data_IF_785022639327
#
_entry.id   IF_785022639327
#
_cell.length_a   1.000
_cell.length_b   1.000
_cell.length_c   1.000
_cell.angle_alpha   90.00
_cell.angle_beta   90.00
_cell.angle_gamma   90.00
#
_symmetry.space_group_name_H-M   'P 1'
#
loop_
_entity.id
_entity.type
_entity.pdbx_description
1 polymer ?
#
# COMPACT_ATOMS: atom_id res chain seq x y z
N UNK A 1 -26.67 25.09 33.22
CA UNK A 1 -27.10 23.81 31.80
C UNK A 1 -25.90 24.32 30.75
N UNK A 2 -24.59 22.88 30.61
CA UNK A 2 -23.70 23.00 29.99
C UNK A 2 -24.32 22.48 28.55
N UNK A 3 -24.56 23.09 27.82
CA UNK A 3 -24.91 22.47 26.60
C UNK A 3 -23.83 21.49 26.18
N UNK A 4 -24.32 20.14 25.89
CA UNK A 4 -22.96 19.11 25.60
C UNK A 4 -22.86 19.07 24.30
N UNK A 5 -21.39 19.75 23.49
CA UNK A 5 -20.89 19.53 22.44
C UNK A 5 -20.93 18.73 21.33
N UNK A 6 -21.97 18.61 20.69
CA UNK A 6 -22.11 17.69 19.82
C UNK A 6 -20.82 17.58 19.04
N UNK A 7 -20.56 15.83 19.14
CA UNK A 7 -19.08 15.50 18.62
C UNK A 7 -19.25 15.95 17.14
N UNK A 8 -18.22 16.62 16.67
CA UNK A 8 -17.97 16.94 15.21
C UNK A 8 -17.49 15.38 14.36
N UNK A 9 -18.46 15.20 13.53
CA UNK A 9 -18.34 13.75 12.86
C UNK A 9 -17.23 14.53 11.82
N UNK A 10 -15.87 13.93 12.25
CA UNK A 10 -14.66 14.24 11.21
C UNK A 10 -15.22 13.43 9.87
N UNK A 11 -15.05 14.71 8.68
CA UNK A 11 -15.29 14.57 7.76
C UNK A 11 -14.36 12.75 7.24
N UNK A 12 -15.10 11.93 6.47
CA UNK A 12 -14.35 10.91 6.69
C UNK A 12 -13.15 11.14 4.95
N UNK A 13 -12.32 10.65 4.69
CA UNK A 13 -11.25 10.58 4.09
C UNK A 13 -11.69 10.10 3.17
N UNK A 14 -11.01 10.15 1.35
CA UNK A 14 -11.65 9.80 0.18
C UNK A 14 -10.54 9.44 -0.77
N UNK A 15 -10.40 7.95 -0.96
CA UNK A 15 -9.97 7.92 -2.04
C UNK A 15 -9.87 8.76 -3.22
N UNK A 16 -8.74 8.33 -4.25
CA UNK A 16 -8.86 9.01 -5.62
C UNK A 16 -9.96 8.60 -6.21
N UNK A 17 -10.35 7.46 -5.90
CA UNK A 17 -11.76 6.43 -6.71
C UNK A 17 -12.99 6.79 -6.22
N UNK A 18 -12.76 7.49 -4.98
CA UNK A 18 -14.21 7.73 -4.52
C UNK A 18 -15.34 8.00 -5.28
N UNK A 19 -15.36 8.95 -5.71
CA UNK A 19 -16.22 9.53 -6.81
C UNK A 19 -16.72 8.41 -7.82
N UNK A 20 -15.59 7.61 -8.05
CA UNK A 20 -15.93 6.74 -9.27
C UNK A 20 -16.57 5.56 -8.78
N UNK A 21 -16.26 4.64 -7.64
CA UNK A 21 -17.38 4.22 -6.29
C UNK A 21 -18.75 4.48 -6.47
N UNK A 22 -18.97 5.94 -6.10
CA UNK A 22 -19.89 6.26 -5.89
C UNK A 22 -20.75 6.29 -7.07
N UNK A 23 -20.52 6.66 -8.59
CA UNK A 23 -21.35 6.70 -10.03
C UNK A 23 -21.54 5.16 -10.80
N UNK A 24 -20.70 4.18 -10.08
CA UNK A 24 -20.85 2.40 -10.03
C UNK A 24 -22.06 1.71 -9.26
N UNK A 25 -22.83 3.29 -8.17
CA UNK A 25 -23.76 2.34 -7.71
C UNK A 25 -23.18 1.89 -6.25
N UNK A 26 -22.25 1.95 -6.04
CA UNK A 26 -21.07 0.95 -4.49
C UNK A 26 -21.78 1.65 -3.09
N UNK A 27 -22.23 1.00 -2.32
CA UNK A 27 -22.38 0.91 -0.60
C UNK A 27 -21.27 1.58 -0.12
N UNK A 28 -21.56 2.55 -0.13
CA UNK A 28 -19.99 3.23 0.99
C UNK A 28 -20.45 3.13 2.31
N UNK A 29 -19.25 2.74 2.83
CA UNK A 29 -19.17 2.91 5.00
C UNK A 29 -17.82 3.54 5.15
N UNK A 30 -17.64 3.82 6.18
CA UNK A 30 -16.90 4.37 7.09
C UNK A 30 -16.05 2.64 7.09
N UNK A 31 -14.59 2.97 6.97
CA UNK A 31 -13.62 1.75 6.79
C UNK A 31 -12.36 2.22 7.40
N UNK A 32 -11.75 2.42 8.71
CA UNK A 32 -10.84 2.70 9.60
C UNK A 32 -10.48 4.22 9.14
N UNK A 33 -11.71 5.40 9.10
CA UNK A 33 -11.78 6.68 8.90
C UNK A 33 -11.94 7.15 7.09
N UNK A 34 -11.87 6.17 6.68
CA UNK A 34 -12.03 6.66 4.87
C UNK A 34 -13.53 6.05 4.71
N UNK A 35 -13.97 6.48 3.84
CA UNK A 35 -15.74 6.56 2.57
C UNK A 35 -15.17 5.42 1.53
N UNK A 36 -15.20 4.14 1.91
CA UNK A 36 -14.91 3.17 0.81
C UNK A 36 -16.06 2.39 0.74
N UNK A 37 -15.84 1.93 -0.38
CA UNK A 37 -17.39 0.59 -1.03
C UNK A 37 -16.53 -0.55 -0.40
N UNK A 38 -17.95 -0.96 0.30
CA UNK A 38 -18.13 -2.43 0.80
C UNK A 38 -18.66 -3.42 0.04
N UNK A 39 -19.42 -3.36 -0.97
CA UNK A 39 -20.21 -3.67 -1.94
C UNK A 39 -20.84 -2.72 -3.33
N UNK A 40 -20.85 -3.56 -4.38
CA UNK A 40 -21.82 -3.37 -5.67
C UNK A 40 -22.71 -3.76 -5.64
N UNK A 41 -23.72 -3.52 -4.93
CA UNK A 41 -25.47 -4.38 -4.79
C UNK A 41 -25.78 -4.50 -6.48
N UNK A 42 -25.46 -3.85 -7.59
CA UNK A 42 -25.98 -3.90 -8.73
C UNK A 42 -24.57 -5.11 -9.81
N UNK A 43 -24.24 -5.64 -9.02
CA UNK A 43 -22.84 -6.97 -9.26
C UNK A 43 -23.57 -8.22 -8.69
N UNK A 44 -24.35 -8.16 -7.73
CA UNK A 44 -25.05 -8.69 -7.30
C UNK A 44 -24.52 -9.04 -5.53
N UNK A 45 -23.69 -8.15 -5.31
CA UNK A 45 -23.40 -7.93 -4.25
C UNK A 45 -21.91 -8.92 -3.60
N UNK A 46 -21.68 -9.07 -2.43
CA UNK A 46 -20.39 -9.20 -1.59
C UNK A 46 -20.16 -10.34 -1.92
N UNK A 47 -21.53 -11.62 -1.76
CA UNK A 47 -20.94 -12.75 -2.05
C UNK A 47 -20.95 -13.35 -3.69
N UNK A 48 -21.24 -12.54 -4.48
CA UNK A 48 -21.07 -12.60 -6.26
C UNK A 48 -19.98 -11.96 -6.36
N UNK A 49 -19.09 -10.81 -5.73
CA UNK A 49 -17.94 -10.69 -5.85
C UNK A 49 -17.05 -11.30 -5.00
N UNK A 50 -17.30 -11.69 -3.50
CA UNK A 50 -16.12 -12.91 -3.50
C UNK A 50 -15.79 -13.69 -4.72
N UNK A 51 -16.55 -14.44 -5.09
CA UNK A 51 -16.78 -15.10 -6.07
C UNK A 51 -16.33 -15.31 -7.39
N UNK A 52 -16.17 -14.38 -7.49
CA UNK A 52 -15.53 -13.37 -8.88
C UNK A 52 -14.47 -13.32 -8.93
N UNK A 53 -14.00 -13.16 -7.76
CA UNK A 53 -12.50 -12.92 -7.60
C UNK A 53 -11.99 -14.32 -7.46
N UNK A 54 -12.42 -15.09 -6.82
CA UNK A 54 -12.21 -16.44 -6.56
C UNK A 54 -12.01 -17.56 -7.41
N UNK A 55 -13.19 -17.28 -8.63
CA UNK A 55 -12.92 -18.26 -9.90
C UNK A 55 -12.46 -17.17 -11.11
N UNK A 56 -12.22 -15.69 -10.98
CA UNK A 56 -11.93 -15.41 -12.40
C UNK A 56 -10.84 -14.00 -11.85
N UNK A 57 -11.41 -12.78 -11.40
CA UNK A 57 -10.58 -11.61 -11.20
C UNK A 57 -11.72 -10.06 -10.58
N UNK A 58 -10.72 -9.72 -9.88
CA UNK A 58 -11.78 -8.38 -8.98
C UNK A 58 -10.33 -7.62 -8.79
N UNK A 59 -10.91 -6.71 -9.10
CA UNK A 59 -10.15 -5.00 -8.97
C UNK A 59 -10.70 -4.30 -7.14
N UNK A 60 -9.56 -4.08 -6.46
CA UNK A 60 -9.88 -3.75 -5.00
C UNK A 60 -8.88 -2.12 -5.58
N UNK A 61 -9.68 -0.97 -5.13
CA UNK A 61 -8.89 -0.04 -4.22
C UNK A 61 -8.65 0.31 -3.18
N UNK A 62 -7.30 0.15 -2.94
CA UNK A 62 -6.36 0.13 -2.12
C UNK A 62 -5.62 1.86 -2.15
N UNK A 63 -6.12 2.69 -2.08
CA UNK A 63 -5.03 3.78 -2.18
C UNK A 63 -5.55 4.49 -0.69
N UNK A 64 -6.12 3.85 0.10
CA UNK A 64 -6.38 4.25 1.41
C UNK A 64 -4.68 3.87 2.10
N UNK A 65 -4.16 3.04 1.52
CA UNK A 65 -2.86 1.99 2.34
C UNK A 65 -1.73 3.75 2.24
N UNK A 66 -1.30 3.53 3.52
CA UNK A 66 -0.03 4.53 3.41
C UNK A 66 1.59 3.81 2.71
N UNK A 67 2.16 4.82 2.65
CA UNK A 67 3.44 4.97 1.31
C UNK A 67 4.58 5.84 2.25
N UNK A 68 5.46 5.04 2.48
CA UNK A 68 7.13 5.40 3.03
C UNK A 68 8.05 5.15 2.14
N UNK A 69 8.49 6.66 1.38
CA UNK A 69 9.97 6.67 1.06
C UNK A 69 11.32 6.83 2.12
N UNK A 70 11.66 5.68 2.16
CA UNK A 70 13.09 5.56 2.73
C UNK A 70 14.41 6.03 2.05
N UNK A 71 15.09 7.05 1.36
CA UNK A 71 16.09 7.28 0.93
C UNK A 71 17.47 7.66 1.75
N UNK A 72 18.82 7.36 0.87
CA UNK A 72 19.64 7.83 2.08
C UNK A 72 19.63 9.31 2.14
N UNK A 73 20.13 9.86 3.13
CA UNK A 73 19.82 11.73 3.72
C UNK A 73 21.29 11.90 2.49
N UNK A 74 22.60 11.27 2.72
CA UNK A 74 23.67 12.01 2.30
C UNK A 74 24.47 10.86 1.96
N UNK A 75 25.05 9.55 3.34
CA UNK A 75 26.20 8.68 2.91
C UNK A 75 25.31 7.53 2.34
N UNK A 76 26.06 6.66 1.27
CA UNK A 76 25.52 5.77 1.15
C UNK A 76 25.47 4.54 2.02
N UNK A 77 23.91 3.88 2.21
CA UNK A 77 23.79 2.61 3.00
C UNK A 77 22.90 3.51 3.92
N UNK A 78 22.50 4.55 4.31
CA UNK A 78 21.77 5.35 5.51
C UNK A 78 20.11 4.40 5.41
N UNK A 79 19.36 4.31 4.15
CA UNK A 79 18.39 4.21 3.92
C UNK A 79 18.72 2.34 4.60
N UNK A 80 19.56 1.65 3.62
CA UNK A 80 19.35 0.41 4.17
C UNK A 80 19.56 0.10 5.58
N UNK A 81 20.59 0.93 6.45
CA UNK A 81 20.08 0.88 7.90
C UNK A 81 19.40 1.16 8.61
N UNK A 82 18.24 2.27 7.86
CA UNK A 82 17.46 2.40 8.62
C UNK A 82 16.36 1.51 8.30
N UNK A 83 16.05 0.85 7.53
CA UNK A 83 15.01 -0.03 6.89
C UNK A 83 15.39 -1.19 7.92
N UNK A 84 16.59 -1.83 8.19
CA UNK A 84 17.10 -3.05 8.78
C UNK A 84 16.87 -2.55 10.29
N UNK A 85 16.97 -1.23 11.27
CA UNK A 85 16.67 -1.09 12.33
C UNK A 85 15.31 -0.99 12.81
N UNK A 86 14.01 -0.86 11.83
CA UNK A 86 12.67 -0.85 12.10
C UNK A 86 12.31 -1.87 11.86
N UNK A 87 12.48 -3.02 11.02
CA UNK A 87 11.49 -4.17 10.27
C UNK A 87 12.48 -5.33 10.49
N UNK A 88 11.76 -6.41 11.19
CA UNK A 88 12.08 -7.44 11.49
C UNK A 88 13.13 -8.15 10.66
N UNK A 89 12.80 -8.47 9.18
CA UNK A 89 13.16 -9.29 8.07
C UNK A 89 14.64 -8.58 7.83
N UNK A 90 15.50 -9.01 7.34
CA UNK A 90 16.80 -8.76 6.63
C UNK A 90 16.45 -7.97 5.42
N UNK A 91 16.31 -7.01 5.31
CA UNK A 91 16.54 -6.15 4.33
C UNK A 91 17.57 -6.21 3.46
N UNK A 92 18.83 -6.43 3.88
CA UNK A 92 19.75 -6.25 2.87
C UNK A 92 19.83 -7.41 2.15
N UNK A 93 19.25 -8.51 2.38
CA UNK A 93 18.75 -9.69 1.53
C UNK A 93 18.07 -9.49 -0.06
N UNK A 94 17.20 -8.57 0.06
CA UNK A 94 16.48 -7.88 -1.07
C UNK A 94 17.66 -7.25 -2.56
N UNK A 95 16.85 -7.93 -3.19
CA UNK A 95 17.80 -7.25 -4.68
C UNK A 95 16.90 -6.24 -4.89
N UNK A 96 17.71 -5.61 -5.71
CA UNK A 96 16.44 -4.20 -6.70
C UNK A 96 15.42 -4.97 -7.50
N UNK A 97 14.43 -4.11 -7.05
CA UNK A 97 13.11 -4.59 -7.51
C UNK A 97 12.75 -5.94 -6.70
N UNK A 98 13.17 -6.38 -5.59
CA UNK A 98 12.12 -7.50 -4.52
C UNK A 98 11.94 -6.77 -3.53
N UNK A 99 10.64 -7.42 -3.25
CA UNK A 99 10.38 -7.26 -1.60
C UNK A 99 10.07 -8.43 -1.36
N UNK A 100 9.80 -8.00 0.45
CA UNK A 100 9.11 -8.72 1.33
C UNK A 100 8.22 -8.33 2.49
N UNK A 101 7.23 -9.04 2.77
CA UNK A 101 6.85 -9.02 3.52
C UNK A 101 7.10 -9.16 5.04
N UNK A 102 7.25 -8.23 5.76
CA UNK A 102 7.72 -8.01 7.28
C UNK A 102 7.04 -7.21 8.84
N UNK A 103 7.55 -6.92 9.30
CA UNK A 103 7.00 -6.59 10.90
C UNK A 103 7.60 -5.52 11.87
N UNK A 104 7.54 -4.13 11.78
CA UNK A 104 7.62 -3.62 12.79
C UNK A 104 7.82 -3.92 14.12
N UNK A 105 8.66 -3.87 15.38
CA UNK A 105 8.19 -4.11 16.14
C UNK A 105 8.51 -3.26 17.53
N UNK A 106 7.96 -3.24 18.71
CA UNK A 106 8.27 -2.71 20.12
C UNK A 106 9.27 -3.31 20.61
N UNK A 107 10.03 -2.36 21.22
CA UNK A 107 11.33 -3.12 21.89
C UNK A 107 11.13 -4.61 22.67
N UNK A 108 9.90 -4.45 23.01
CA UNK A 108 9.32 -5.76 24.27
C UNK A 108 8.78 -6.89 23.15
N UNK A 109 8.77 -6.37 21.78
CA UNK A 109 8.73 -7.79 20.97
C UNK A 109 7.06 -7.36 20.27
N UNK A 110 6.33 -6.53 21.09
CA UNK A 110 4.69 -6.71 20.37
C UNK A 110 4.83 -5.94 19.09
N UNK A 111 3.72 -6.12 18.28
CA UNK A 111 3.59 -5.38 16.52
C UNK A 111 3.14 -4.10 16.89
N UNK A 112 4.40 -3.13 16.09
CA UNK A 112 3.73 -1.50 15.78
C UNK A 112 2.54 -1.81 14.67
N UNK A 113 3.28 -2.89 13.84
CA UNK A 113 2.07 -2.96 12.24
C UNK A 113 3.29 -4.48 11.19
N UNK A 114 2.28 -4.68 10.74
CA UNK A 114 3.17 -5.68 9.59
C UNK A 114 3.39 -4.60 8.32
N UNK A 115 4.50 -4.59 7.62
CA UNK A 115 4.53 -4.09 6.49
C UNK A 115 5.35 -4.83 5.16
N UNK A 116 5.00 -4.47 4.14
CA UNK A 116 5.82 -4.85 3.04
C UNK A 116 6.73 -3.81 2.60
N UNK A 117 8.08 -4.20 2.47
CA UNK A 117 9.53 -3.77 2.36
C UNK A 117 9.77 -3.89 0.97
N UNK A 118 9.83 -2.54 0.20
CA UNK A 118 10.26 -3.01 -1.44
C UNK A 118 11.86 -2.37 -1.57
N UNK A 119 12.87 -2.92 -1.97
CA UNK A 119 13.63 -2.39 -2.51
C UNK A 119 13.76 -1.82 -3.54
N UNK A 120 14.22 -0.26 -4.06
CA UNK A 120 13.47 0.65 -4.94
C UNK A 120 15.39 0.42 -5.61
N UNK A 121 15.93 0.85 -5.21
CA UNK A 121 17.61 1.07 -5.53
C UNK A 121 18.56 0.37 -4.32
N UNK A 122 19.94 1.27 -4.63
CA UNK A 122 20.73 0.84 -3.70
C UNK A 122 20.28 1.33 -2.46
N UNK A 123 20.54 2.97 -2.18
CA UNK A 123 19.59 3.72 -1.30
C UNK A 123 18.37 4.03 -0.96
N UNK A 124 17.41 3.01 -1.80
CA UNK A 124 16.02 3.68 -1.59
C UNK A 124 15.20 2.61 -1.30
N UNK A 125 14.22 2.32 -0.58
CA UNK A 125 13.15 1.46 -0.14
C UNK A 125 11.20 2.46 -0.15
N UNK A 126 10.95 1.86 -0.21
CA UNK A 126 8.82 1.66 0.03
C UNK A 126 8.58 0.81 0.54
N UNK A 127 8.48 1.20 1.31
CA UNK A 127 7.45 0.39 3.00
C UNK A 127 5.79 0.69 2.61
N UNK A 128 4.91 -0.17 2.36
CA UNK A 128 3.71 -0.21 2.34
C UNK A 128 2.91 -0.23 3.62
N UNK A 129 2.34 0.28 4.24
CA UNK A 129 1.84 0.25 5.28
C UNK A 129 -0.02 0.15 5.86
N UNK A 130 -0.51 -0.08 6.59
CA UNK A 130 -1.80 -0.20 6.82
C UNK A 130 -2.17 0.96 6.95
N UNK A 131 -3.72 0.86 6.41
CA UNK A 131 -4.48 2.04 6.46
C UNK A 131 -4.97 2.84 8.07
N UNK A 132 -5.39 2.07 8.91
CA UNK A 132 -6.22 2.33 9.70
C UNK A 132 -5.08 2.71 11.25
N UNK A 133 -3.64 2.67 10.55
CA UNK A 133 -2.48 2.57 11.49
C UNK A 133 -1.95 3.74 10.80
N UNK A 134 -1.96 4.13 10.09
CA UNK A 134 -0.94 5.13 8.96
C UNK A 134 -0.13 5.88 9.50
N UNK A 135 -1.18 6.79 10.26
CA UNK A 135 -0.24 8.54 11.21
C UNK A 135 1.08 7.49 11.94
N UNK A 136 0.15 6.64 12.84
CA UNK A 136 0.93 5.63 13.92
C UNK A 136 2.26 5.27 13.52
N UNK A 137 2.41 4.50 11.94
CA UNK A 137 3.21 4.08 11.55
C UNK A 137 3.85 4.99 10.94
N UNK A 138 3.82 6.30 10.59
CA UNK A 138 4.73 7.25 9.63
C UNK A 138 5.19 7.59 10.86
N UNK A 139 4.39 7.61 12.27
CA UNK A 139 5.15 8.72 13.40
C UNK A 139 6.45 7.97 13.97
N UNK A 140 6.12 6.60 13.76
CA UNK A 140 7.32 5.65 14.81
C UNK A 140 8.33 5.35 13.96
N UNK A 141 7.67 4.85 12.63
CA UNK A 141 8.72 5.09 11.76
C UNK A 141 10.11 6.61 11.52
N UNK A 142 9.47 7.49 11.57
CA UNK A 142 10.32 9.04 12.13
C UNK A 142 11.02 9.05 13.16
N UNK A 143 10.53 8.37 14.01
CA UNK A 143 10.93 8.56 15.37
C UNK A 143 12.39 7.16 15.77
N UNK A 144 12.02 6.74 14.82
CA UNK A 144 13.12 5.91 15.33
C UNK A 144 13.88 5.57 14.37
N UNK A 145 14.00 6.15 13.01
CA UNK A 145 15.13 6.37 12.21
C UNK A 145 15.57 8.15 12.21
N UNK A 146 15.55 8.80 13.50
CA UNK A 146 16.69 9.75 13.63
C UNK A 146 17.75 9.91 13.85
N UNK A 147 18.17 8.98 13.87
CA UNK A 147 19.59 8.71 14.12
C UNK A 147 20.68 8.27 13.23
N UNK A 148 19.50 7.95 12.01
CA UNK A 148 19.96 7.52 10.56
C UNK A 148 20.56 8.44 9.36
N UNK A 149 21.22 8.12 8.67
CA UNK A 149 21.35 9.22 7.46
C UNK A 149 20.27 9.26 6.65
N UNK A 150 18.76 8.66 7.20
CA UNK A 150 18.32 8.99 5.58
C UNK A 150 16.99 10.05 5.78
N UNK A 151 16.28 10.12 4.75
CA UNK A 151 15.32 11.07 4.53
C UNK A 151 13.85 10.08 4.22
N UNK A 152 12.64 10.86 5.49
CA UNK A 152 11.81 10.01 5.18
C UNK A 152 10.41 10.69 4.99
N UNK A 153 9.72 10.70 3.43
CA UNK A 153 8.82 10.79 2.89
C UNK A 153 7.49 10.15 2.93
N UNK A 154 6.68 10.48 3.07
CA UNK A 154 5.20 10.40 3.07
C UNK A 154 4.53 10.61 1.65
N UNK A 155 4.28 9.45 1.10
CA UNK A 155 3.74 9.54 -0.47
C UNK A 155 2.83 9.47 -0.22
N UNK A 156 2.17 9.05 0.95
CA UNK A 156 0.64 8.04 0.84
C UNK A 156 -0.74 8.87 -0.12
N UNK A 157 -0.73 10.20 0.16
CA UNK A 157 -1.52 10.91 -1.19
C UNK A 157 -1.45 11.34 -2.22
N UNK A 158 0.21 10.74 -2.21
CA UNK A 158 0.90 11.18 -4.33
C UNK A 158 0.45 9.66 -4.86
N UNK A 159 -0.13 8.60 -4.52
CA UNK A 159 -0.46 7.03 -5.10
C UNK A 159 -1.48 7.15 -5.16
N UNK A 160 -1.89 6.23 -6.20
CA UNK A 160 -3.28 5.09 -6.25
C UNK A 160 -2.36 4.15 -6.37
N UNK A 161 -3.26 3.40 -5.07
CA UNK A 161 -3.06 1.91 -5.74
C UNK A 161 -4.36 1.25 -5.86
N UNK A 162 -3.98 0.08 -7.04
CA UNK A 162 -5.19 -0.95 -7.05
C UNK A 162 -4.49 -2.31 -6.66
N UNK A 163 -5.47 -3.01 -6.02
CA UNK A 163 -4.87 -4.70 -6.21
C UNK A 163 -5.95 -5.44 -6.95
N UNK A 164 -5.15 -6.03 -8.03
CA UNK A 164 -6.25 -7.01 -9.02
C UNK A 164 -5.97 -8.23 -8.64
N UNK A 165 -6.64 -9.23 -8.35
CA UNK A 165 -6.43 -10.26 -7.56
C UNK A 165 -7.66 -11.50 -8.44
N UNK A 166 -6.63 -12.64 -8.21
CA UNK A 166 -7.45 -14.03 -8.66
C UNK A 166 -6.75 -14.56 -9.94
N UNK A 167 -7.43 -15.50 -10.10
CA UNK A 167 -6.62 -16.47 -11.40
C UNK A 167 -6.29 -15.86 -12.48
N UNK A 168 -7.55 -15.19 -13.12
CA UNK A 168 -7.57 -14.54 -14.32
C UNK A 168 -6.54 -12.85 -13.90
N UNK A 169 -6.09 -12.36 -12.95
CA UNK A 169 -5.40 -11.21 -12.26
C UNK A 169 -4.02 -10.70 -13.40
N UNK A 170 -3.24 -11.70 -14.00
CA UNK A 170 -2.43 -11.65 -15.31
C UNK A 170 -2.63 -11.59 -16.08
N UNK A 171 -3.86 -12.00 -16.66
CA UNK A 171 -4.39 -12.01 -18.13
C UNK A 171 -4.55 -10.70 -18.76
N UNK A 172 -5.68 -10.56 -17.48
CA UNK A 172 -6.29 -8.82 -17.39
C UNK A 172 -5.66 -7.85 -17.54
N UNK A 173 -4.24 -7.86 -17.03
CA UNK A 173 -3.41 -6.31 -16.30
C UNK A 173 -2.72 -6.83 -17.96
N UNK A 174 -2.12 -8.29 -18.17
CA UNK A 174 -1.15 -8.06 -19.79
C UNK A 174 -1.91 -7.37 -20.83
N UNK A 175 -3.10 -7.23 -20.92
CA UNK A 175 -3.89 -6.73 -22.09
C UNK A 175 -4.12 -4.85 -21.73
N UNK A 176 -3.23 -4.10 -20.74
CA UNK A 176 -3.32 -3.39 -20.27
C UNK A 176 -1.78 -2.62 -20.14
N UNK A 177 -0.53 -3.11 -20.48
CA UNK A 177 0.85 -3.28 -20.47
C UNK A 177 1.71 -3.77 -21.63
N UNK A 178 2.66 -2.97 -21.62
CA UNK A 178 3.48 -3.94 -22.99
C UNK A 178 4.69 -5.07 -22.05
N UNK A 179 5.30 -4.50 -20.63
CA UNK A 179 5.50 -5.15 -19.73
C UNK A 179 5.22 -6.91 -19.96
N UNK A 180 6.19 -7.50 -19.85
CA UNK A 180 6.21 -9.21 -19.54
C UNK A 180 6.07 -9.77 -18.13
N UNK A 181 4.20 -9.67 -18.20
CA UNK A 181 4.34 -9.96 -16.73
C UNK A 181 4.50 -11.42 -15.75
N UNK A 182 4.78 -12.32 -17.11
CA UNK A 182 5.28 -13.66 -16.90
C UNK A 182 6.54 -13.93 -15.90
N UNK A 183 7.06 -12.87 -16.18
CA UNK A 183 8.59 -12.55 -15.58
C UNK A 183 8.80 -12.31 -14.28
N UNK A 184 7.25 -11.74 -14.09
CA UNK A 184 7.44 -10.92 -12.52
C UNK A 184 7.29 -12.15 -11.21
N UNK A 185 8.50 -12.53 -10.45
CA UNK A 185 8.25 -13.28 -9.45
C UNK A 185 7.22 -13.19 -8.38
N UNK A 186 7.30 -13.66 -7.52
CA UNK A 186 6.65 -12.93 -6.59
C UNK A 186 7.57 -12.83 -5.49
N UNK A 187 6.90 -11.52 -5.14
CA UNK A 187 7.52 -10.55 -4.23
C UNK A 187 8.64 -9.46 -5.20
N UNK A 188 8.00 -9.48 -6.45
CA UNK A 188 9.21 -8.79 -7.01
C UNK A 188 7.87 -7.88 -8.01
N UNK A 189 8.66 -6.44 -7.83
CA UNK A 189 8.22 -5.66 -8.81
C UNK A 189 8.89 -4.59 -9.41
N UNK A 190 8.12 -4.44 -10.61
CA UNK A 190 8.89 -3.75 -11.63
C UNK A 190 7.98 -2.16 -12.01
N UNK A 191 9.00 -0.85 -12.90
CA UNK A 191 7.79 0.01 -13.79
C UNK A 191 7.83 -0.64 -14.84
N UNK A 192 6.23 -0.03 -14.92
CA UNK A 192 5.83 -0.34 -16.74
C UNK A 192 5.14 0.65 -17.04
N UNK A 193 4.67 0.56 -18.22
CA UNK A 193 3.69 1.89 -18.44
C UNK A 193 2.60 0.71 -18.48
N UNK A 194 1.41 1.51 -17.85
CA UNK A 194 0.00 0.51 -17.77
C UNK A 194 -1.07 1.52 -17.98
N UNK A 195 -2.00 1.50 -19.42
CA UNK A 195 -2.74 2.28 -20.15
C UNK A 195 -2.25 3.51 -20.01
N UNK A 196 -1.20 3.68 -20.81
CA UNK A 196 -0.27 4.84 -21.11
C UNK A 196 0.21 5.63 -20.03
N UNK A 197 0.15 5.34 -18.79
CA UNK A 197 0.81 6.39 -17.57
C UNK A 197 2.16 5.42 -17.38
N UNK A 198 3.34 6.27 -17.42
CA UNK A 198 4.47 5.63 -17.67
C UNK A 198 5.00 5.38 -15.93
N UNK A 199 5.90 4.73 -15.84
CA UNK A 199 6.49 4.54 -13.94
C UNK A 199 5.34 4.20 -13.49
N UNK A 200 4.19 3.19 -13.87
CA UNK A 200 3.74 2.47 -12.83
C UNK A 200 4.32 1.23 -12.62
N UNK A 201 4.49 1.35 -10.95
CA UNK A 201 4.63 0.01 -10.01
C UNK A 201 3.71 -0.81 -10.30
N UNK A 202 4.35 -2.41 -10.58
CA UNK A 202 3.93 -3.84 -10.96
C UNK A 202 4.02 -4.64 -9.79
N UNK A 203 3.44 -4.77 -9.06
CA UNK A 203 3.94 -5.76 -7.92
C UNK A 203 3.59 -7.22 -8.04
N UNK A 204 4.13 -8.03 -7.83
CA UNK A 204 3.17 -9.13 -7.63
C UNK A 204 3.51 -10.02 -6.20
N UNK A 205 2.77 -9.50 -5.54
CA UNK A 205 2.48 -10.31 -4.05
C UNK A 205 1.52 -11.36 -3.62
N UNK A 206 1.16 -12.14 -4.79
CA UNK A 206 0.23 -13.07 -4.33
C UNK A 206 0.05 -14.17 -5.61
#
# INVERSE_FOLDING_TARGET
MESAATPHKSELRKTPLNGLHRRLGAKMVNFGGWDMPVEYPSSGGLIAEHRAVRGSVGVFDVSHMGDIRIRSGGKPGGALAAVQHISMNDASKLAIGQAHYSAMLYPQGTFVDDVIVHRLSEDGFLLVINAGTREKDINWVRENTKSFDCVIEDLSDAYTQLAIQGPQAVNLLQQLTDAELSTIKNYWFMPATVCGLKNTLIARTG
#
